data_IF_103452022636
#
_entry.id   IF_103452022636
#
_cell.length_a   1.000
_cell.length_b   1.000
_cell.length_c   1.000
_cell.angle_alpha   90.00
_cell.angle_beta   90.00
_cell.angle_gamma   90.00
#
_symmetry.space_group_name_H-M   'P 1'
#
loop_
_entity.id
_entity.type
_entity.pdbx_description
1 polymer ?
#
# COMPACT_ATOMS: atom_id res chain seq x y z
N UNK A 1 -5.97 9.92 14.64
CA UNK A 1 -6.49 9.39 13.86
C UNK A 1 -7.31 10.34 14.16
N UNK A 2 -7.62 11.02 12.26
CA UNK A 2 -8.57 11.85 12.03
C UNK A 2 -10.33 11.39 11.74
N UNK A 3 -10.66 11.25 12.75
CA UNK A 3 -12.58 10.95 12.11
C UNK A 3 -12.84 12.26 11.79
N UNK A 4 -14.01 11.65 10.99
CA UNK A 4 -14.71 12.70 10.35
C UNK A 4 -14.60 13.08 8.62
N UNK A 5 -13.96 12.83 7.94
CA UNK A 5 -13.51 12.86 6.91
C UNK A 5 -13.91 11.96 5.71
N UNK A 6 -14.18 11.98 4.80
CA UNK A 6 -14.87 10.60 3.93
C UNK A 6 -13.99 9.80 3.64
N UNK A 7 -14.33 8.46 3.59
CA UNK A 7 -13.47 7.22 3.83
C UNK A 7 -12.13 6.95 2.89
N UNK A 8 -12.45 8.08 1.62
CA UNK A 8 -11.57 7.97 0.61
C UNK A 8 -10.55 8.81 0.71
N UNK A 9 -10.51 9.91 1.64
CA UNK A 9 -9.49 10.91 1.76
C UNK A 9 -8.68 10.35 2.49
N UNK A 10 -9.13 9.81 3.79
CA UNK A 10 -8.33 8.57 4.36
C UNK A 10 -7.59 7.70 4.32
N UNK A 11 -8.11 7.14 2.89
CA UNK A 11 -7.34 6.14 2.68
C UNK A 11 -5.86 7.10 1.38
N UNK A 12 -6.29 8.06 0.85
CA UNK A 12 -5.46 8.38 0.34
C UNK A 12 -4.30 9.14 1.08
N UNK A 13 -4.89 9.64 2.01
CA UNK A 13 -3.77 10.42 3.43
C UNK A 13 -3.18 8.90 4.05
N UNK A 14 -3.21 7.90 3.97
CA UNK A 14 -2.52 6.77 4.82
C UNK A 14 -2.04 6.24 3.57
N UNK A 15 -1.92 6.37 2.66
CA UNK A 15 -1.62 5.69 1.52
C UNK A 15 -0.17 6.93 1.24
N UNK A 16 -0.83 8.10 1.32
CA UNK A 16 0.26 9.13 0.83
C UNK A 16 1.20 9.58 2.04
N UNK A 17 0.68 8.75 3.30
CA UNK A 17 1.21 9.19 4.93
C UNK A 17 2.33 8.38 5.54
N UNK A 18 2.26 7.22 4.73
CA UNK A 18 2.74 5.90 5.13
C UNK A 18 3.84 5.82 4.60
N UNK A 19 5.11 5.18 4.92
CA UNK A 19 6.28 4.54 4.06
C UNK A 19 5.77 3.26 3.51
N UNK A 20 4.65 2.87 4.38
CA UNK A 20 3.95 1.50 3.68
C UNK A 20 2.51 1.21 4.32
N UNK A 21 1.75 0.78 3.15
CA UNK A 21 0.25 0.45 3.34
C UNK A 21 0.12 -1.10 3.21
N UNK A 22 -0.13 -1.57 4.27
CA UNK A 22 -0.61 -2.93 4.18
C UNK A 22 -2.32 -3.41 3.38
N UNK A 23 -1.82 -4.19 2.47
CA UNK A 23 -3.31 -4.59 2.20
C UNK A 23 -4.05 -5.61 2.37
N UNK A 24 -4.90 -6.10 3.35
CA UNK A 24 -5.26 -7.27 4.24
C UNK A 24 -6.30 -8.31 2.75
N UNK A 25 -5.60 -8.76 2.41
CA UNK A 25 -6.38 -10.11 1.66
C UNK A 25 -7.63 -10.58 2.20
N UNK A 26 -8.41 -10.14 2.37
CA UNK A 26 -9.75 -11.00 2.86
C UNK A 26 -11.00 -10.75 1.76
N UNK A 27 -11.80 -11.69 1.52
CA UNK A 27 -13.09 -11.58 1.21
C UNK A 27 -14.15 -10.33 1.23
N UNK A 28 -13.78 -9.80 2.79
CA UNK A 28 -14.32 -8.41 2.81
C UNK A 28 -13.78 -7.29 2.33
N UNK A 29 -12.58 -7.52 2.11
CA UNK A 29 -12.02 -6.43 1.53
C UNK A 29 -11.88 -6.08 -0.04
N UNK A 30 -12.06 -7.52 -0.50
CA UNK A 30 -12.62 -7.72 -2.00
C UNK A 30 -14.06 -6.53 -2.15
N UNK A 31 -15.02 -7.04 -1.48
CA UNK A 31 -16.42 -6.81 -1.58
C UNK A 31 -16.40 -5.36 -1.20
N UNK A 32 -16.01 -4.61 -0.12
CA UNK A 32 -16.05 -3.60 0.63
C UNK A 32 -15.08 -1.99 -0.12
N UNK A 33 -14.21 -2.82 -0.52
CA UNK A 33 -12.65 -1.92 -0.21
C UNK A 33 -12.08 -1.65 -1.60
N UNK A 34 -12.62 -2.84 -2.53
CA UNK A 34 -11.48 -3.34 -3.82
C UNK A 34 -12.01 -2.39 -4.63
N UNK A 35 -13.54 -2.24 -5.13
CA UNK A 35 -14.01 -1.73 -5.65
C UNK A 35 -13.64 0.09 -5.40
N UNK A 36 -13.44 0.72 -4.51
CA UNK A 36 -13.43 1.87 -4.06
C UNK A 36 -11.29 2.14 -4.22
N UNK A 37 -11.21 0.83 -4.13
CA UNK A 37 -9.51 1.15 -4.47
C UNK A 37 -9.28 1.11 -5.92
N UNK A 38 -9.64 0.52 -6.18
CA UNK A 38 -10.42 0.97 -8.37
C UNK A 38 -10.25 2.18 -8.92
N UNK A 39 -11.17 2.60 -8.26
CA UNK A 39 -11.62 4.08 -8.77
C UNK A 39 -10.01 4.98 -8.03
N UNK A 40 -9.71 4.91 -7.42
CA UNK A 40 -8.22 5.73 -7.02
C UNK A 40 -6.91 5.62 -7.87
N UNK A 41 -6.88 6.93 -8.41
CA UNK A 41 -5.87 6.97 -9.61
C UNK A 41 -4.35 6.55 -8.77
N UNK A 42 -4.48 7.81 -7.65
CA UNK A 42 -3.40 7.27 -6.82
C UNK A 42 -2.75 6.52 -6.23
N UNK A 43 -3.31 5.79 -5.62
CA UNK A 43 -3.44 4.65 -5.18
C UNK A 43 -3.29 2.96 -6.64
N UNK A 44 -4.35 3.53 -7.20
CA UNK A 44 -3.97 2.08 -8.60
C UNK A 44 -2.27 2.83 -9.43
N UNK A 45 -1.89 4.39 -8.90
CA UNK A 45 -0.59 4.58 -9.61
C UNK A 45 0.50 4.29 -8.56
N UNK A 46 -0.02 4.24 -7.28
CA UNK A 46 0.76 3.17 -6.13
C UNK A 46 1.32 1.90 -6.60
N UNK A 47 0.48 1.30 -7.01
CA UNK A 47 0.36 -0.43 -7.45
C UNK A 47 0.95 -0.17 -8.86
N UNK A 48 0.93 0.72 -9.90
CA UNK A 48 1.19 0.91 -11.14
C UNK A 48 2.59 1.23 -11.37
N UNK A 49 2.84 2.36 -11.11
CA UNK A 49 3.72 3.23 -10.89
C UNK A 49 5.74 3.12 -10.55
N UNK A 50 6.61 3.11 -10.84
CA UNK A 50 7.54 2.56 -10.88
C UNK A 50 8.86 3.65 -9.88
N UNK A 51 8.27 4.00 -9.91
CA UNK A 51 8.94 5.31 -8.41
C UNK A 51 7.84 5.84 -7.48
N UNK A 52 6.87 4.95 -6.88
CA UNK A 52 6.39 4.72 -5.68
C UNK A 52 6.43 2.94 -5.60
N UNK A 53 7.06 2.44 -6.09
CA UNK A 53 7.31 1.01 -5.68
C UNK A 53 7.72 0.98 -4.30
N UNK A 54 6.98 -0.28 -3.59
CA UNK A 54 7.06 -0.83 -2.55
C UNK A 54 6.64 -0.40 -1.67
N UNK A 55 5.86 0.98 -1.52
CA UNK A 55 5.02 0.72 -0.30
C UNK A 55 3.45 0.34 -0.30
N UNK A 56 2.88 -0.18 -1.21
CA UNK A 56 1.84 -0.85 -1.23
C UNK A 56 2.42 -2.43 -0.90
N UNK A 57 1.86 -3.34 0.05
CA UNK A 57 2.33 -4.55 0.52
C UNK A 57 0.79 -5.43 0.54
N UNK A 58 0.73 -5.78 -0.20
CA UNK A 58 -0.51 -7.27 0.18
C UNK A 58 -0.16 -8.43 1.07
N UNK A 59 -1.37 -8.30 1.93
CA UNK A 59 -0.63 -9.42 3.17
C UNK A 59 -1.56 -10.61 2.71
N UNK A 60 -1.37 -11.56 2.77
CA UNK A 60 -2.42 -12.68 3.04
C UNK A 60 -2.50 -13.04 4.58
N UNK A 61 -3.50 -12.43 5.46
CA UNK A 61 -3.40 -13.38 6.88
C UNK A 61 -3.69 -15.42 6.80
N UNK A 62 -3.24 -15.32 7.83
CA UNK A 62 -3.39 -16.88 7.93
C UNK A 62 -4.96 -17.20 8.65
N UNK A 63 -5.68 -16.36 8.97
CA UNK A 63 -7.15 -16.93 9.31
C UNK A 63 -8.09 -15.83 8.21
N UNK A 64 -8.86 -17.04 7.69
CA UNK A 64 -9.82 -16.22 6.74
C UNK A 64 -9.24 -15.49 5.45
N UNK A 65 -7.81 -16.30 4.69
CA UNK A 65 -6.92 -15.39 3.13
C UNK A 65 -7.69 -15.57 2.00
N UNK A 66 -7.82 -14.81 1.43
CA UNK A 66 -8.41 -14.64 -0.24
C UNK A 66 -7.64 -15.52 -0.73
N UNK A 67 -8.42 -16.50 -1.33
CA UNK A 67 -7.69 -17.32 -2.82
C UNK A 67 -6.92 -16.81 -3.56
N UNK A 68 -5.99 -17.34 -4.15
CA UNK A 68 -4.91 -16.68 -4.99
C UNK A 68 -6.12 -16.59 -6.31
N UNK A 69 -6.82 -17.17 -6.82
CA UNK A 69 -7.70 -17.41 -8.10
C UNK A 69 -8.71 -15.96 -7.57
N UNK A 70 -8.96 -15.83 -6.88
CA UNK A 70 -10.14 -14.01 -6.57
C UNK A 70 -9.25 -13.49 -6.38
N UNK A 71 -8.04 -13.34 -6.29
CA UNK A 71 -6.91 -12.21 -5.91
C UNK A 71 -6.86 -11.67 -7.47
N UNK A 72 -6.78 -9.80 -7.44
CA UNK A 72 -6.91 -9.28 -8.55
C UNK A 72 -5.45 -9.43 -8.96
N UNK A 73 -5.59 -9.00 -10.81
CA UNK A 73 -4.16 -9.54 -11.12
C UNK A 73 -3.24 -8.52 -10.37
N UNK A 74 -3.30 -7.43 -10.50
CA UNK A 74 -2.84 -6.18 -10.17
C UNK A 74 -1.76 -6.88 -9.07
N UNK A 75 -2.79 -7.07 -7.87
CA UNK A 75 -1.91 -7.63 -6.18
C UNK A 75 -1.22 -8.81 -6.64
N UNK A 76 -1.93 -9.71 -7.47
CA UNK A 76 -0.90 -10.88 -7.77
C UNK A 76 0.40 -10.46 -7.90
N UNK A 77 0.84 -9.85 -9.07
CA UNK A 77 1.58 -8.85 -9.48
C UNK A 77 3.03 -8.69 -8.99
N UNK A 78 2.53 -8.36 -7.51
CA UNK A 78 3.64 -7.65 -6.34
C UNK A 78 3.66 -9.06 -5.45
N UNK A 79 4.98 -8.36 -5.08
CA UNK A 79 4.98 -9.61 -3.80
C UNK A 79 4.08 -9.68 -2.65
N UNK A 80 3.46 -10.77 -2.49
CA UNK A 80 2.40 -10.69 -1.46
C UNK A 80 3.23 -10.69 0.03
N UNK A 81 3.04 -10.31 1.36
CA UNK A 81 3.71 -10.73 2.33
C UNK A 81 2.27 -12.15 3.07
N UNK A 82 3.08 -13.30 3.14
CA UNK A 82 2.26 -14.40 2.90
C UNK A 82 2.60 -15.13 4.59
N UNK A 83 1.78 -14.97 5.77
CA UNK A 83 1.59 -14.73 6.74
C UNK A 83 1.82 -16.63 6.96
N UNK A 84 1.45 -17.29 6.43
CA UNK A 84 1.74 -18.97 6.37
C UNK A 84 2.62 -19.62 6.14
N UNK A 85 3.40 -18.60 5.12
CA UNK A 85 4.90 -18.98 4.84
C UNK A 85 5.35 -19.59 5.85
N UNK A 86 6.49 -19.89 5.85
CA UNK A 86 7.72 -20.29 6.43
C UNK A 86 8.62 -19.12 5.79
N UNK A 87 8.63 -18.12 5.07
CA UNK A 87 9.49 -17.01 4.66
C UNK A 87 8.80 -15.96 5.46
N UNK A 88 8.11 -15.88 6.10
CA UNK A 88 7.25 -14.46 6.59
C UNK A 88 8.16 -13.78 7.54
N UNK A 89 8.99 -13.72 8.18
CA UNK A 89 10.05 -12.89 9.12
C UNK A 89 10.94 -12.87 8.15
N UNK A 90 11.66 -13.54 6.98
CA UNK A 90 12.38 -12.88 6.32
C UNK A 90 11.78 -11.83 5.15
N UNK A 91 10.50 -12.38 4.71
CA UNK A 91 9.74 -11.34 3.92
C UNK A 91 9.52 -9.34 5.14
N UNK A 92 9.28 -10.15 6.14
CA UNK A 92 8.60 -9.08 7.06
C UNK A 92 10.02 -8.13 6.99
N UNK A 93 11.25 -8.71 7.38
CA UNK A 93 12.95 -8.14 7.46
C UNK A 93 13.45 -7.14 6.30
N UNK A 94 12.74 -8.01 5.07
CA UNK A 94 13.08 -7.15 3.80
C UNK A 94 12.77 -6.24 3.40
N UNK A 95 11.19 -6.17 3.94
CA UNK A 95 10.56 -5.22 3.21
C UNK A 95 10.59 -3.89 4.25
N UNK A 96 10.54 -3.99 5.88
CA UNK A 96 10.60 -3.41 6.77
C UNK A 96 12.03 -2.74 7.48
N UNK A 97 12.95 -2.81 6.48
CA UNK A 97 14.08 -2.43 6.19
C UNK A 97 14.64 -1.36 6.86
N UNK A 98 15.57 -1.12 7.77
CA UNK A 98 15.68 0.54 8.03
C UNK A 98 16.40 1.53 6.68
N UNK A 99 17.13 0.85 6.02
CA UNK A 99 17.55 0.89 4.11
C UNK A 99 16.63 1.44 3.28
N UNK A 100 15.51 0.44 3.81
CA UNK A 100 14.36 0.89 2.77
C UNK A 100 13.72 1.86 3.44
N UNK A 101 13.00 2.34 4.77
CA UNK A 101 12.75 3.20 5.25
C UNK A 101 13.75 4.36 4.86
N UNK A 102 14.70 4.67 4.80
CA UNK A 102 15.31 5.67 5.14
C UNK A 102 15.11 6.17 3.23
N UNK A 103 15.36 5.29 1.97
CA UNK A 103 15.12 5.20 1.45
C UNK A 103 13.46 6.41 0.76
N UNK A 104 12.80 5.46 1.58
CA UNK A 104 11.13 5.92 1.23
C UNK A 104 10.53 7.70 1.88
N UNK A 105 11.91 7.90 3.17
CA UNK A 105 11.70 8.57 3.43
C UNK A 105 12.04 9.81 3.25
N UNK A 106 13.02 9.53 2.65
CA UNK A 106 13.93 10.77 1.31
C UNK A 106 13.14 11.15 0.36
N UNK A 107 12.66 10.23 -0.76
CA UNK A 107 11.39 10.43 -1.38
C UNK A 107 10.82 10.91 -0.80
N UNK A 108 9.98 10.65 0.02
CA UNK A 108 8.59 11.17 0.54
C UNK A 108 8.99 13.08 1.50
N UNK A 109 10.08 13.43 1.50
CA UNK A 109 10.65 14.83 1.71
C UNK A 109 10.61 15.56 0.63
N UNK A 110 11.09 14.86 -0.61
CA UNK A 110 11.61 15.14 -1.58
C UNK A 110 9.92 15.39 -2.35
N UNK A 111 8.92 14.58 -1.93
CA UNK A 111 7.62 14.81 -2.67
C UNK A 111 6.88 16.20 -2.26
N UNK A 112 6.84 16.03 -1.03
CA UNK A 112 6.35 17.34 0.00
C UNK A 112 7.48 18.66 -0.63
N UNK A 113 8.43 18.53 -0.41
CA UNK A 113 9.26 19.80 -1.29
C UNK A 113 8.75 20.50 -2.27
N UNK A 114 8.63 19.25 -3.68
CA UNK A 114 8.08 19.71 -4.73
C UNK A 114 6.38 20.35 -4.69
N UNK A 115 5.78 19.42 -4.17
CA UNK A 115 4.08 19.94 -3.98
C UNK A 115 3.98 21.34 -3.19
N UNK A 116 4.58 22.07 -2.35
CA UNK A 116 4.84 22.63 -1.45
C UNK A 116 5.23 23.68 -2.82
N UNK A 117 6.60 24.35 -3.95
CA UNK A 117 6.75 24.62 -4.92
C UNK A 117 5.72 25.00 -5.81
N UNK A 118 5.12 24.25 -6.06
CA UNK A 118 3.59 24.39 -7.37
C UNK A 118 2.92 24.92 -6.29
N UNK A 119 2.60 25.71 -5.23
CA UNK A 119 1.23 25.77 -4.60
C UNK A 119 1.84 27.77 -4.41
N UNK A 120 2.99 27.94 -4.57
CA UNK A 120 3.59 29.62 -4.19
C UNK A 120 3.97 29.91 -5.71
N UNK A 121 4.03 29.44 -6.60
CA UNK A 121 4.03 30.16 -7.99
C UNK A 121 3.08 30.45 -8.61
#
# INVERSE_FOLDING_TARGET
MPCGRQHLQNLDDAVNGSAWTILLLTENFLRDTWCKFQFYTSLMNSVNRRHKYNSVIPMRPLNKPLPRERTPFALRTINALEEDSRGFPTQVERIFQESVYKIQQSVWREARSSVQRHFVS
#
